data_IF_419190504821
#
_entry.id   IF_419190504821
#
_cell.length_a   1.000
_cell.length_b   1.000
_cell.length_c   1.000
_cell.angle_alpha   90.00
_cell.angle_beta   90.00
_cell.angle_gamma   90.00
#
_symmetry.space_group_name_H-M   'P 1'
#
loop_
_entity.id
_entity.type
_entity.pdbx_description
1 polymer ?
#
# COMPACT_ATOMS: atom_id res chain seq x y z
N UNK A 1 -0.80 12.63 12.32
CA UNK A 1 0.31 12.73 11.98
C UNK A 1 0.75 10.81 10.90
N UNK A 2 0.91 11.21 9.52
CA UNK A 2 1.04 9.71 8.99
C UNK A 2 2.29 9.53 9.32
N UNK A 3 2.50 8.18 9.58
CA UNK A 3 3.91 7.38 9.78
C UNK A 3 4.77 7.51 8.13
N UNK A 4 4.75 7.98 7.42
CA UNK A 4 5.47 7.77 6.04
C UNK A 4 7.05 7.14 6.02
N UNK A 5 7.13 5.92 6.48
CA UNK A 5 8.40 5.42 6.00
C UNK A 5 8.93 4.95 4.52
N UNK A 6 9.99 5.50 4.09
CA UNK A 6 10.92 5.68 2.90
C UNK A 6 11.87 4.62 2.70
N UNK A 7 11.54 3.65 1.86
CA UNK A 7 12.04 2.17 1.61
C UNK A 7 13.55 2.43 0.22
N UNK A 8 14.39 2.20 0.51
CA UNK A 8 15.42 2.23 -0.77
C UNK A 8 15.43 1.29 -1.37
N UNK A 9 14.46 0.74 -1.78
CA UNK A 9 14.43 -0.06 -3.05
C UNK A 9 14.22 0.85 -4.13
N UNK A 10 15.56 0.82 -4.60
CA UNK A 10 15.34 1.00 -6.54
C UNK A 10 14.71 0.30 -7.13
N UNK A 11 13.78 -0.76 -6.62
CA UNK A 11 13.31 -1.63 -7.35
C UNK A 11 11.53 -1.75 -7.24
N UNK A 12 10.88 -2.20 -8.51
CA UNK A 12 9.19 -1.80 -8.98
C UNK A 12 8.57 -1.96 -7.68
N UNK A 13 7.27 -1.53 -7.31
CA UNK A 13 6.74 -1.93 -6.40
C UNK A 13 6.14 -3.05 -6.35
N UNK A 14 6.09 -3.60 -6.97
CA UNK A 14 5.88 -5.11 -7.11
C UNK A 14 6.32 -6.48 -6.05
N UNK A 15 8.23 -5.97 -6.07
CA UNK A 15 9.01 -6.45 -5.12
C UNK A 15 8.91 -5.79 -3.72
N UNK A 16 8.72 -4.88 -3.55
CA UNK A 16 8.22 -4.10 -2.68
C UNK A 16 6.48 -4.53 -2.10
N UNK A 17 5.77 -4.54 -2.57
CA UNK A 17 4.96 -5.01 -2.16
C UNK A 17 4.87 -6.73 -1.56
N UNK A 18 5.63 -7.57 -2.25
CA UNK A 18 5.85 -9.19 -2.13
C UNK A 18 6.35 -9.21 -0.68
N UNK A 19 8.01 -8.51 -0.13
CA UNK A 19 8.66 -8.30 0.64
C UNK A 19 7.70 -7.88 1.84
N UNK A 20 6.94 -6.98 1.80
CA UNK A 20 6.14 -6.15 2.94
C UNK A 20 4.98 -7.31 3.36
N UNK A 21 4.23 -8.31 2.40
CA UNK A 21 3.39 -8.58 2.37
C UNK A 21 4.15 -10.32 3.29
N UNK A 22 4.93 -10.68 3.16
CA UNK A 22 5.61 -12.01 3.34
C UNK A 22 5.88 -11.23 5.13
N UNK A 23 6.29 -10.14 5.54
CA UNK A 23 6.61 -9.57 6.73
C UNK A 23 5.38 -9.61 7.72
N UNK A 24 4.26 -9.16 6.72
CA UNK A 24 2.91 -9.13 7.75
C UNK A 24 2.33 -10.43 8.30
N UNK A 25 2.30 -11.28 6.90
CA UNK A 25 1.88 -12.48 6.96
C UNK A 25 2.53 -13.45 7.86
N UNK A 26 3.88 -13.33 8.62
CA UNK A 26 4.56 -13.96 9.38
C UNK A 26 4.31 -13.31 10.61
N UNK A 27 3.68 -11.69 10.72
CA UNK A 27 3.42 -11.85 11.90
C UNK A 27 2.03 -11.55 12.24
N UNK A 28 0.94 -12.60 11.62
CA UNK A 28 -0.10 -13.02 11.49
C UNK A 28 -1.00 -11.95 11.14
N UNK A 29 -1.06 -11.13 10.55
CA UNK A 29 -1.89 -9.83 9.35
C UNK A 29 -2.24 -10.84 8.35
N UNK A 30 -3.43 -10.74 8.28
CA UNK A 30 -3.87 -11.47 6.65
C UNK A 30 -4.11 -10.01 5.52
N UNK A 31 -3.67 -10.51 4.45
CA UNK A 31 -3.59 -9.03 3.03
C UNK A 31 -4.73 -9.59 2.42
N UNK A 32 -5.18 -8.61 1.96
CA UNK A 32 -6.11 -8.89 0.96
C UNK A 32 -5.92 -7.97 -0.41
N UNK A 33 -5.40 -7.97 -1.64
CA UNK A 33 -5.56 -7.16 -2.22
C UNK A 33 -6.53 -7.11 -3.02
N UNK A 34 -7.09 -5.95 -2.63
CA UNK A 34 -8.84 -4.17 -2.90
C UNK A 34 -8.13 -3.50 -3.90
N UNK A 35 -7.07 -4.13 -4.85
CA UNK A 35 -6.97 -2.78 -6.19
C UNK A 35 -7.90 -2.94 -7.26
N UNK A 36 -8.02 -3.56 -7.57
CA UNK A 36 -8.76 -3.61 -8.69
C UNK A 36 -10.69 -3.38 -8.52
N UNK A 37 -10.80 -3.54 -6.89
CA UNK A 37 -12.46 -3.00 -5.93
C UNK A 37 -12.50 -1.88 -6.04
N UNK A 38 -11.31 -0.66 -5.93
CA UNK A 38 -11.13 0.25 -5.38
C UNK A 38 -10.35 1.43 -6.24
N UNK A 39 -9.84 0.64 -7.53
CA UNK A 39 -9.33 1.50 -8.99
C UNK A 39 -9.15 0.89 -10.13
N UNK A 40 -9.92 1.19 -10.88
CA UNK A 40 -10.01 0.18 -12.45
C UNK A 40 -8.75 0.50 -13.32
N UNK A 41 -7.73 0.90 -12.61
CA UNK A 41 -6.43 1.53 -13.63
C UNK A 41 -5.06 0.88 -12.98
N UNK A 42 -4.68 0.49 -13.47
CA UNK A 42 -3.25 -0.02 -13.41
C UNK A 42 -2.23 0.88 -13.35
N UNK A 43 -2.41 1.96 -12.07
CA UNK A 43 -1.49 3.04 -12.16
C UNK A 43 -0.31 3.14 -11.36
N UNK A 44 0.25 1.85 -11.40
CA UNK A 44 1.62 1.68 -10.47
C UNK A 44 1.39 1.80 -8.99
N UNK A 45 -0.26 1.71 -8.58
CA UNK A 45 -0.70 1.25 -7.04
C UNK A 45 -0.91 -0.07 -6.95
N UNK A 46 -0.62 -0.45 -5.45
CA UNK A 46 -1.21 -1.66 -4.37
C UNK A 46 -2.02 -0.88 -3.51
N UNK A 47 -3.12 -1.67 -3.27
CA UNK A 47 -4.42 -1.57 -1.95
C UNK A 47 -4.49 -3.04 -1.28
N UNK A 48 -3.80 -2.78 -0.62
CA UNK A 48 -4.33 -3.64 0.80
C UNK A 48 -5.39 -3.73 1.46
N UNK A 49 -6.24 -4.39 1.86
CA UNK A 49 -6.91 -4.45 3.02
C UNK A 49 -6.19 -5.53 4.17
N UNK A 50 -5.79 -4.91 5.43
CA UNK A 50 -4.94 -5.73 6.54
C UNK A 50 -6.18 -5.35 7.49
N UNK A 51 -5.96 -6.95 7.74
CA UNK A 51 -6.88 -7.45 9.29
C UNK A 51 -5.76 -8.59 10.18
N UNK A 52 -6.13 -8.43 11.41
CA UNK A 52 -5.21 -9.58 12.16
C UNK A 52 -6.38 -9.33 13.01
N UNK A 53 -6.77 -10.90 14.09
CA UNK A 53 -7.67 -10.86 14.90
C UNK A 53 -7.12 -9.96 16.35
N UNK A 54 -8.21 -9.42 17.06
CA UNK A 54 -7.83 -8.53 17.74
C UNK A 54 -7.39 -6.84 17.90
N UNK A 55 -7.13 -6.61 16.57
CA UNK A 55 -6.24 -5.60 16.02
C UNK A 55 -7.64 -4.71 14.65
N UNK A 56 -7.52 -3.00 14.66
CA UNK A 56 -8.31 -2.72 13.93
C UNK A 56 -7.72 -2.73 12.99
N UNK A 57 -8.27 -3.03 11.66
CA UNK A 57 -8.21 -3.35 10.23
C UNK A 57 -8.20 -1.88 9.64
N UNK A 58 -6.90 -1.95 8.69
CA UNK A 58 -6.59 -0.83 7.66
C UNK A 58 -6.20 -0.88 6.17
N UNK A 59 -6.09 0.03 5.57
CA UNK A 59 -5.69 -0.23 4.62
C UNK A 59 -4.05 -0.39 4.08
N UNK A 60 -3.29 -0.90 3.60
CA UNK A 60 -2.29 -0.42 3.28
C UNK A 60 -1.96 -0.08 1.62
N UNK A 61 -1.37 1.02 1.08
CA UNK A 61 -1.06 1.92 -0.17
C UNK A 61 0.19 1.82 -0.40
N UNK A 62 0.52 1.11 -1.18
CA UNK A 62 1.71 0.88 -2.27
C UNK A 62 1.73 2.17 -3.34
N UNK A 63 2.24 3.18 -3.14
CA UNK A 63 2.04 3.70 -4.88
C UNK A 63 3.55 4.74 -4.97
N UNK A 64 3.60 4.05 -6.26
CA UNK A 64 4.75 4.24 -7.06
C UNK A 64 4.85 5.98 -7.12
N UNK A 65 6.00 6.56 -6.80
CA UNK A 65 6.28 8.01 -7.31
C UNK A 65 7.31 8.31 -7.81
N UNK A 66 7.34 9.62 -8.25
CA UNK A 66 9.06 9.61 -8.81
C UNK A 66 9.90 9.19 -8.32
N UNK A 67 10.38 8.99 -7.20
CA UNK A 67 11.60 8.45 -6.27
C UNK A 67 11.69 7.20 -5.74
N UNK A 68 10.39 6.37 -6.39
CA UNK A 68 10.15 5.26 -5.86
C UNK A 68 9.10 4.49 -5.58
N UNK A 69 8.72 4.30 -3.98
CA UNK A 69 7.92 3.50 -3.75
C UNK A 69 7.45 4.23 -2.32
N UNK A 70 6.23 4.53 -2.23
CA UNK A 70 5.55 5.35 -0.81
C UNK A 70 4.66 4.66 -0.08
N UNK A 71 4.75 4.21 0.85
CA UNK A 71 3.88 3.28 1.59
C UNK A 71 3.18 4.32 2.65
N UNK A 72 1.89 4.07 2.67
CA UNK A 72 0.74 4.94 3.32
C UNK A 72 -0.13 3.73 4.11
N UNK A 73 -0.69 3.89 5.40
CA UNK A 73 -1.54 3.30 5.59
C UNK A 73 -2.96 4.46 5.83
N UNK A 74 -3.92 3.98 6.05
CA UNK A 74 -5.45 4.50 5.86
C UNK A 74 -6.47 3.82 6.46
N UNK A 75 -7.37 4.37 7.66
CA UNK A 75 -8.37 3.91 7.83
C UNK A 75 -9.41 3.29 6.27
N UNK A 76 -9.70 4.19 5.49
CA UNK A 76 -10.40 3.60 4.26
C UNK A 76 -9.25 3.57 3.02
N UNK A 77 -10.13 2.96 1.87
CA UNK A 77 -9.17 3.03 0.84
C UNK A 77 -9.04 4.22 0.09
N UNK A 78 -7.54 4.32 0.03
CA UNK A 78 -7.42 5.51 -1.23
C UNK A 78 -8.19 5.25 -2.35
N UNK A 79 -9.07 7.09 -2.66
CA UNK A 79 -9.49 7.19 -3.84
C UNK A 79 -8.49 7.29 -4.99
N UNK A 80 -9.04 7.14 -6.67
CA UNK A 80 -8.14 7.62 -7.56
C UNK A 80 -7.64 9.35 -7.22
N UNK A 81 -8.48 9.96 -6.65
CA UNK A 81 -7.51 11.69 -6.43
C UNK A 81 -6.33 11.54 -6.04
N UNK A 82 -6.84 10.93 -4.49
CA UNK A 82 -5.49 10.90 -3.18
C UNK A 82 -4.31 9.96 -4.11
N UNK A 83 -4.66 8.90 -4.70
CA UNK A 83 -3.39 8.12 -5.48
C UNK A 83 -2.78 9.02 -6.29
N UNK A 84 -3.40 9.87 -7.20
CA UNK A 84 -2.93 10.76 -8.51
C UNK A 84 -2.05 12.17 -7.93
N UNK A 85 -2.45 12.35 -6.48
CA UNK A 85 -1.92 13.50 -6.02
C UNK A 85 -0.43 13.05 -5.22
N UNK A 86 -0.41 12.23 -4.82
CA UNK A 86 0.67 11.15 -4.47
C UNK A 86 1.82 10.68 -5.39
N UNK A 87 1.22 10.39 -6.12
CA UNK A 87 2.04 10.25 -8.08
C UNK A 87 2.51 11.23 -8.33
N UNK A 88 2.54 12.65 -7.90
CA UNK A 88 3.19 14.14 -8.55
C UNK A 88 3.38 14.49 -7.70
N UNK A 89 3.51 14.12 -6.39
CA UNK A 89 4.90 14.81 -5.54
C UNK A 89 6.03 13.94 -5.54
#
# INVERSE_FOLDING_TARGET
MADCWRSPVSSSWRGAASALQARLEAQGYTLNNVTGDVLSIDSGVRIYAVSKPGEASYYLNLVSVRDGVLYTMTAEPMTSEQVLTLQRS
#
